data_IF_941427210199
#
_entry.id   IF_941427210199
#
_cell.length_a   1.000
_cell.length_b   1.000
_cell.length_c   1.000
_cell.angle_alpha   90.00
_cell.angle_beta   90.00
_cell.angle_gamma   90.00
#
_symmetry.space_group_name_H-M   'P 1'
#
loop_
_entity.id
_entity.type
_entity.pdbx_description
1 polymer ?
#
# COMPACT_ATOMS: atom_id res chain seq x y z
N UNK A 1 5.49 13.49 -0.17
CA UNK A 1 6.77 12.76 -0.48
C UNK A 1 6.82 11.34 0.78
N UNK A 2 5.80 11.79 1.51
CA UNK A 2 5.58 10.62 2.96
C UNK A 2 4.56 9.40 2.03
N UNK A 3 3.95 9.40 1.30
CA UNK A 3 2.69 8.50 0.54
C UNK A 3 3.39 7.37 0.09
N UNK A 4 4.73 7.78 -0.61
CA UNK A 4 5.33 7.23 -1.95
C UNK A 4 6.04 6.13 -1.32
N UNK A 5 6.90 6.55 -0.30
CA UNK A 5 7.14 5.84 1.09
C UNK A 5 7.07 4.62 1.46
N UNK A 6 5.75 5.21 1.76
CA UNK A 6 4.74 4.11 2.59
C UNK A 6 4.69 2.85 1.66
N UNK A 7 4.22 3.27 0.17
CA UNK A 7 3.92 2.47 -1.05
C UNK A 7 4.93 1.73 -1.09
N UNK A 8 6.18 2.09 -0.71
CA UNK A 8 7.14 1.52 -1.35
C UNK A 8 7.66 0.18 -0.53
N UNK A 9 7.32 0.85 1.15
CA UNK A 9 7.62 0.06 2.71
C UNK A 9 6.79 -1.03 2.54
N UNK A 10 5.25 -0.85 1.90
CA UNK A 10 4.79 -2.35 1.74
C UNK A 10 5.02 -3.59 0.73
N UNK A 11 5.25 -2.73 -0.33
CA UNK A 11 6.12 -3.80 -1.61
C UNK A 11 7.11 -4.38 -1.24
N UNK A 12 8.42 -3.60 -0.38
CA UNK A 12 9.38 -4.31 0.00
C UNK A 12 8.92 -5.60 1.13
N UNK A 13 7.45 -5.33 1.53
CA UNK A 13 7.51 -6.38 2.79
C UNK A 13 7.88 -5.66 4.20
N UNK A 14 8.28 -4.49 4.07
CA UNK A 14 8.85 -3.90 5.55
C UNK A 14 7.71 -3.35 6.34
N UNK A 15 6.19 -3.34 5.62
CA UNK A 15 5.38 -2.91 6.11
C UNK A 15 4.04 -3.27 6.22
N UNK A 16 3.19 -3.77 6.91
CA UNK A 16 1.98 -4.94 6.50
C UNK A 16 0.89 -3.37 6.18
N UNK A 17 -0.27 -3.85 5.43
CA UNK A 17 -1.01 -2.97 4.89
C UNK A 17 -1.92 -2.29 6.18
N UNK A 18 -2.05 -3.48 7.39
CA UNK A 18 -3.24 -3.56 8.54
C UNK A 18 -2.19 -2.19 9.52
N UNK A 19 -1.07 -2.23 9.18
CA UNK A 19 -0.09 -1.58 10.24
C UNK A 19 0.06 -0.05 10.00
N UNK A 20 -0.61 0.56 8.86
CA UNK A 20 -1.00 1.69 8.34
C UNK A 20 -2.07 2.45 9.15
N UNK A 21 -1.40 3.32 10.01
CA UNK A 21 -2.30 4.24 11.08
C UNK A 21 -2.62 5.35 10.35
N UNK A 22 -3.11 5.44 9.06
CA UNK A 22 -3.66 7.05 8.44
C UNK A 22 -5.19 6.92 8.28
N UNK A 23 -6.11 8.16 8.04
CA UNK A 23 -7.05 8.00 7.64
C UNK A 23 -7.44 7.32 6.12
N UNK A 24 -8.83 6.96 6.12
CA UNK A 24 -9.14 6.20 5.10
C UNK A 24 -9.02 6.70 4.01
N UNK A 25 -8.55 7.96 3.43
CA UNK A 25 -8.29 9.14 2.65
C UNK A 25 -6.83 8.95 2.38
N UNK A 26 -6.19 8.96 3.03
CA UNK A 26 -4.62 8.57 3.04
C UNK A 26 -4.52 7.34 2.54
N UNK A 27 -5.08 6.18 3.02
CA UNK A 27 -5.14 4.74 2.82
C UNK A 27 -5.42 5.01 1.55
N UNK A 28 -6.40 5.38 0.83
CA UNK A 28 -6.61 5.81 -0.51
C UNK A 28 -5.91 6.01 -1.10
N UNK A 29 -5.05 7.07 -1.05
CA UNK A 29 -3.79 7.53 -2.13
C UNK A 29 -2.50 6.68 -2.08
N UNK A 30 -2.22 5.74 -1.09
CA UNK A 30 -1.32 5.14 -0.02
C UNK A 30 -1.53 3.74 -1.73
N UNK A 31 -2.89 3.20 -1.84
CA UNK A 31 -3.27 2.07 -2.44
C UNK A 31 -3.17 2.61 -3.97
N UNK A 32 -3.61 3.72 -4.41
CA UNK A 32 -3.54 4.04 -5.68
C UNK A 32 -1.94 4.48 -5.81
N UNK A 33 -1.18 4.86 -5.34
CA UNK A 33 0.07 4.78 -5.78
C UNK A 33 1.03 2.80 -5.41
N UNK A 34 0.61 2.20 -5.09
CA UNK A 34 0.62 0.94 -5.02
C UNK A 34 0.41 0.08 -6.46
N UNK A 35 -1.05 0.67 -6.81
CA UNK A 35 -1.27 0.32 -7.64
C UNK A 35 -0.62 0.34 -9.06
N UNK A 36 0.15 1.84 -9.10
CA UNK A 36 0.69 2.14 -10.34
C UNK A 36 2.11 1.91 -10.03
N UNK A 37 2.47 0.81 -9.14
CA UNK A 37 3.98 0.52 -9.27
C UNK A 37 3.56 -1.46 -9.19
N UNK A 38 2.21 -1.93 -9.40
CA UNK A 38 2.36 -3.48 -9.64
C UNK A 38 0.94 -3.43 -10.76
N UNK A 39 1.37 -4.00 -11.57
CA UNK A 39 0.46 -4.06 -12.72
C UNK A 39 -0.36 -5.48 -12.41
N UNK A 40 0.32 -6.78 -11.55
CA UNK A 40 -0.53 -7.65 -10.80
C UNK A 40 -1.63 -7.33 -10.10
N UNK A 41 -2.72 -8.54 -10.56
CA UNK A 41 -3.81 -8.27 -9.38
C UNK A 41 -4.03 -8.82 -8.47
N UNK A 42 -3.37 -10.40 -8.21
CA UNK A 42 -3.05 -11.07 -7.35
C UNK A 42 -1.99 -10.56 -5.82
N UNK A 43 -0.93 -9.95 -6.49
CA UNK A 43 -0.05 -9.33 -5.70
C UNK A 43 -0.35 -8.08 -5.44
N UNK A 44 -1.05 -6.68 -5.83
CA UNK A 44 -2.11 -6.11 -5.57
C UNK A 44 -2.93 -6.24 -4.30
N UNK A 45 -3.34 -7.38 -4.49
CA UNK A 45 -4.64 -7.72 -3.44
C UNK A 45 -4.01 -8.22 -2.24
N UNK A 46 -2.94 -9.22 -2.56
CA UNK A 46 -1.85 -9.80 -0.58
C UNK A 46 -1.80 -8.12 -0.49
N UNK A 47 -1.11 -7.48 -0.88
CA UNK A 47 0.35 -6.15 -0.44
C UNK A 47 -0.75 -5.13 0.34
N UNK A 48 -2.50 -5.17 -0.06
CA UNK A 48 -3.32 -4.27 0.28
C UNK A 48 -4.09 -4.53 1.21
N UNK A 49 -4.38 -6.39 1.64
CA UNK A 49 -5.47 -6.89 2.36
C UNK A 49 -5.22 -6.04 3.87
N UNK A 50 -6.43 -6.18 4.16
CA UNK A 50 -7.34 -6.27 5.55
C UNK A 50 -6.14 -6.69 6.36
N UNK A 51 -5.47 -8.19 6.65
CA UNK A 51 -5.37 -9.09 7.45
C UNK A 51 -6.11 -8.87 8.51
#
# INVERSE_FOLDING_TARGET
>A
MMIKLYALEVMEGNMKWKDIKFSPIIKDRIKAYIRKLVEDDEVFNELTKEG
#
